data_IF_686681587988
#
_entry.id   IF_686681587988
#
_cell.length_a   1.000
_cell.length_b   1.000
_cell.length_c   1.000
_cell.angle_alpha   90.00
_cell.angle_beta   90.00
_cell.angle_gamma   90.00
#
_symmetry.space_group_name_H-M   'P 1'
#
loop_
_entity.id
_entity.type
_entity.pdbx_description
1 polymer ?
#
# COMPACT_ATOMS: atom_id res chain seq x y z
N UNK A 1 -14.30 1.56 -0.99
CA UNK A 1 -14.11 -0.14 -1.42
C UNK A 1 -15.25 0.01 -2.36
N UNK A 2 -14.74 -0.18 -3.37
CA UNK A 2 -15.70 -0.66 -4.85
C UNK A 2 -14.57 -1.37 -5.35
N UNK A 3 -13.23 -0.83 -6.05
CA UNK A 3 -12.50 -1.16 -6.92
C UNK A 3 -11.82 -3.06 -6.05
N UNK A 4 -11.64 -2.84 -4.77
CA UNK A 4 -11.53 -3.95 -4.47
C UNK A 4 -12.67 -6.00 -4.73
N UNK A 5 -13.80 -4.80 -5.14
CA UNK A 5 -14.92 -5.67 -5.88
C UNK A 5 -14.87 -6.40 -6.46
N UNK A 6 -14.00 -5.49 -7.68
CA UNK A 6 -13.68 -5.90 -9.01
C UNK A 6 -12.29 -6.72 -9.12
N UNK A 7 -11.62 -6.19 -7.64
CA UNK A 7 -10.40 -7.05 -7.92
C UNK A 7 -11.00 -9.01 -7.32
N UNK A 8 -12.08 -8.90 -5.90
CA UNK A 8 -12.53 -10.33 -6.65
C UNK A 8 -12.77 -10.85 -7.51
N UNK A 9 -13.54 -10.07 -8.31
CA UNK A 9 -14.43 -10.85 -9.55
C UNK A 9 -13.18 -11.19 -10.60
N UNK A 10 -11.97 -10.47 -10.75
CA UNK A 10 -11.06 -10.62 -11.72
C UNK A 10 -10.27 -11.98 -11.11
N UNK A 11 -10.30 -12.00 -9.92
CA UNK A 11 -9.51 -13.43 -9.61
C UNK A 11 -10.85 -14.32 -9.84
N UNK A 12 -11.49 -14.50 -9.81
CA UNK A 12 -12.72 -15.80 -10.38
C UNK A 12 -13.45 -15.66 -11.24
N UNK A 13 -13.43 -14.68 -12.23
CA UNK A 13 -13.86 -14.60 -13.48
C UNK A 13 -13.68 -13.12 -14.75
N UNK A 14 -12.23 -13.29 -14.82
CA UNK A 14 -11.58 -11.98 -15.42
C UNK A 14 -11.62 -12.20 -16.49
N UNK A 15 -12.14 -13.24 -17.78
CA UNK A 15 -12.65 -12.76 -19.48
C UNK A 15 -13.71 -11.87 -18.88
N UNK A 16 -14.94 -12.49 -18.33
CA UNK A 16 -16.44 -12.37 -18.26
C UNK A 16 -16.18 -10.59 -17.71
N UNK A 17 -15.69 -10.47 -16.90
CA UNK A 17 -15.54 -8.88 -16.76
C UNK A 17 -14.86 -8.00 -17.27
N UNK A 18 -14.05 -8.44 -18.22
CA UNK A 18 -13.18 -7.85 -18.71
C UNK A 18 -13.84 -7.37 -20.30
N UNK A 19 -14.72 -8.35 -20.47
CA UNK A 19 -15.37 -8.15 -21.80
C UNK A 19 -16.44 -7.34 -21.09
N UNK A 20 -17.56 -7.60 -19.78
CA UNK A 20 -18.69 -7.00 -19.50
C UNK A 20 -18.05 -5.06 -19.10
N UNK A 21 -16.89 -4.83 -18.65
CA UNK A 21 -16.42 -3.84 -18.57
C UNK A 21 -15.89 -2.58 -19.88
N UNK A 22 -15.52 -3.85 -20.90
CA UNK A 22 -15.48 -3.21 -22.33
C UNK A 22 -16.44 -2.82 -23.22
N UNK A 23 -17.71 -3.56 -23.10
CA UNK A 23 -18.81 -3.41 -23.76
C UNK A 23 -19.26 -2.11 -22.93
N UNK A 24 -19.21 -1.77 -21.55
CA UNK A 24 -19.95 -1.10 -21.07
C UNK A 24 -19.54 0.46 -21.09
N UNK A 25 -19.80 1.60 -21.46
CA UNK A 25 -19.50 2.85 -21.93
C UNK A 25 -19.72 3.83 -21.06
N UNK A 26 -19.16 4.74 -20.72
CA UNK A 26 -19.69 5.61 -19.37
C UNK A 26 -19.07 7.24 -20.18
N UNK A 27 -19.57 7.95 -20.79
CA UNK A 27 -19.36 9.31 -21.26
C UNK A 27 -18.20 9.44 -21.81
N UNK A 28 -18.52 8.22 -23.41
CA UNK A 28 -17.96 7.90 -24.26
C UNK A 28 -16.14 7.30 -24.05
N UNK A 29 -16.18 7.26 -22.73
CA UNK A 29 -14.82 6.14 -22.02
C UNK A 29 -15.09 5.13 -21.69
N UNK A 30 -14.66 3.30 -22.21
CA UNK A 30 -14.87 2.26 -21.63
C UNK A 30 -14.78 2.07 -19.84
N UNK A 31 -15.72 1.42 -19.65
CA UNK A 31 -15.71 1.22 -18.37
C UNK A 31 -14.80 0.51 -17.55
N UNK A 32 -13.76 -0.68 -18.31
CA UNK A 32 -12.25 -0.49 -17.75
C UNK A 32 -11.81 0.22 -17.66
N UNK A 33 -11.41 1.55 -18.56
CA UNK A 33 -10.45 2.34 -18.60
C UNK A 33 -10.90 3.09 -17.27
N UNK A 34 -11.74 3.36 -17.31
CA UNK A 34 -12.19 4.24 -15.84
C UNK A 34 -12.13 3.31 -14.24
N UNK A 35 -12.17 2.52 -14.47
CA UNK A 35 -12.20 1.69 -13.33
C UNK A 35 -10.25 1.15 -12.97
N UNK A 36 -9.50 0.83 -14.22
CA UNK A 36 -8.24 0.59 -14.07
C UNK A 36 -7.47 2.08 -13.90
N UNK A 37 -7.84 3.23 -13.95
CA UNK A 37 -7.48 4.47 -13.77
C UNK A 37 -7.85 5.10 -12.83
N UNK A 38 -9.12 4.73 -12.02
CA UNK A 38 -9.43 5.15 -10.27
C UNK A 38 -8.35 3.93 -9.70
N UNK A 39 -8.42 2.71 -9.55
CA UNK A 39 -7.73 1.36 -9.08
C UNK A 39 -5.92 2.32 -9.11
N UNK A 40 -5.37 2.24 -10.15
CA UNK A 40 -4.04 2.55 -10.30
C UNK A 40 -3.98 3.73 -8.93
N UNK A 41 -4.82 5.20 -9.80
CA UNK A 41 -4.41 6.22 -8.70
C UNK A 41 -4.98 6.18 -7.28
N UNK A 42 -5.61 5.50 -6.42
CA UNK A 42 -6.04 4.79 -5.31
C UNK A 42 -4.87 3.68 -4.99
N UNK A 43 -3.94 2.99 -5.47
CA UNK A 43 -3.65 1.67 -5.44
C UNK A 43 -2.61 1.93 -3.90
N UNK A 44 -2.06 3.33 -3.69
CA UNK A 44 -1.55 3.07 -2.50
C UNK A 44 -2.26 3.34 -1.09
N UNK A 45 -3.72 4.14 -1.18
CA UNK A 45 -4.81 3.84 -0.48
C UNK A 45 -4.90 2.48 -0.07
N UNK A 46 -4.71 1.50 -0.33
CA UNK A 46 -5.72 0.47 -0.22
C UNK A 46 -4.61 -0.32 1.05
N UNK A 47 -5.28 -0.22 2.30
CA UNK A 47 -4.49 -1.36 3.62
C UNK A 47 -5.00 -1.90 3.53
N UNK A 48 -4.27 -3.03 4.48
CA UNK A 48 -4.33 -4.43 4.88
C UNK A 48 -3.67 -5.31 4.39
N UNK A 49 -3.50 -6.34 5.19
CA UNK A 49 -2.47 -7.70 4.14
C UNK A 49 -3.39 -8.18 2.87
N UNK A 50 -4.28 -8.79 3.27
CA UNK A 50 -5.82 -9.43 2.29
C UNK A 50 -6.39 -8.69 1.58
N UNK A 51 -6.04 -7.48 1.45
CA UNK A 51 -6.52 -6.45 0.22
C UNK A 51 -5.38 -6.17 -0.70
N UNK A 52 -4.17 -6.13 -0.04
CA UNK A 52 -3.28 -5.76 -0.94
C UNK A 52 -2.94 -7.46 -1.57
N UNK A 53 -2.50 -8.52 -0.98
CA UNK A 53 -2.48 -9.70 -1.51
C UNK A 53 -3.76 -10.20 -2.58
N UNK A 54 -5.08 -9.48 -2.76
CA UNK A 54 -5.99 -10.13 -3.89
C UNK A 54 -5.86 -9.14 -4.93
N UNK A 55 -5.92 -7.71 -4.51
CA UNK A 55 -5.23 -6.54 -5.60
C UNK A 55 -3.99 -7.28 -6.24
N UNK A 56 -3.05 -7.58 -5.76
CA UNK A 56 -1.65 -7.83 -6.59
C UNK A 56 -1.97 -9.20 -7.44
N UNK A 57 -2.87 -9.98 -6.61
CA UNK A 57 -3.20 -11.55 -7.47
C UNK A 57 -4.02 -11.20 -8.81
N UNK A 58 -5.07 -10.11 -8.88
CA UNK A 58 -5.75 -10.00 -9.65
C UNK A 58 -5.21 -9.13 -10.95
N UNK A 59 -4.17 -7.85 -9.97
CA UNK A 59 -3.30 -7.27 -11.44
C UNK A 59 -2.12 -8.52 -11.94
N UNK A 60 -1.71 -9.53 -10.93
CA UNK A 60 -0.80 -9.87 -12.22
C UNK A 60 -2.09 -11.21 -13.00
N UNK A 61 -3.08 -11.47 -13.00
CA UNK A 61 -4.32 -12.34 -13.35
C UNK A 61 -4.25 -11.69 -14.86
N UNK A 62 -4.56 -10.26 -14.60
CA UNK A 62 -4.71 -9.05 -15.82
C UNK A 62 -3.94 -8.89 -16.59
N UNK A 63 -2.44 -9.21 -16.11
CA UNK A 63 -1.25 -8.67 -17.00
C UNK A 63 -1.05 -9.77 -17.89
N UNK A 64 -1.01 -11.40 -17.09
CA UNK A 64 -0.78 -12.56 -17.72
C UNK A 64 -1.80 -12.94 -18.74
N UNK A 65 -2.83 -12.42 -18.76
CA UNK A 65 -4.48 -12.48 -19.56
C UNK A 65 -3.65 -11.49 -21.28
N UNK A 66 -2.91 -10.63 -21.17
CA UNK A 66 -1.74 -9.92 -22.51
C UNK A 66 -3.27 -9.50 -23.32
N UNK A 67 -4.52 -9.09 -22.77
CA UNK A 67 -5.58 -8.44 -23.30
C UNK A 67 -5.06 -7.04 -24.51
N UNK A 68 -4.83 -6.94 -25.37
CA UNK A 68 -5.00 -5.55 -25.99
C UNK A 68 -5.33 -4.43 -25.83
N UNK A 69 -6.70 -4.48 -25.09
CA UNK A 69 -7.47 -3.45 -24.52
C UNK A 69 -6.60 -3.27 -23.14
N UNK A 70 -6.16 -3.80 -22.53
CA UNK A 70 -5.63 -3.59 -21.47
C UNK A 70 -4.34 -2.57 -21.72
N UNK A 71 -3.55 -3.25 -22.53
CA UNK A 71 -2.56 -2.96 -23.46
C UNK A 71 -2.46 -1.70 -23.86
N UNK A 72 -3.62 -0.66 -24.58
CA UNK A 72 -3.64 0.00 -25.04
C UNK A 72 -4.08 1.39 -23.87
N UNK A 73 -4.71 1.03 -23.00
CA UNK A 73 -5.16 2.29 -21.97
C UNK A 73 -3.69 2.63 -21.43
N UNK A 74 -3.93 4.26 -21.40
CA UNK A 74 -2.92 5.57 -20.78
C UNK A 74 -3.11 5.38 -19.46
N UNK A 75 -2.24 5.12 -18.15
CA UNK A 75 -2.30 5.62 -16.99
C UNK A 75 -1.27 6.55 -16.79
N UNK A 76 -1.72 7.39 -15.53
CA UNK A 76 -0.88 7.95 -15.29
C UNK A 76 0.14 7.14 -14.40
N UNK A 77 1.44 7.34 -14.96
CA UNK A 77 2.74 7.26 -14.67
C UNK A 77 3.43 8.02 -13.25
N UNK A 78 4.93 8.03 -13.45
CA UNK A 78 5.50 9.30 -12.33
C UNK A 78 5.76 10.45 -12.34
N UNK A 79 6.13 10.98 -11.55
CA UNK A 79 6.24 12.71 -11.20
C UNK A 79 7.15 12.78 -11.91
N UNK A 80 6.59 14.15 -13.13
CA UNK A 80 8.14 14.96 -13.73
C UNK A 80 8.41 15.78 -12.97
N UNK A 81 9.51 15.75 -12.27
CA UNK A 81 10.43 16.56 -11.21
C UNK A 81 10.85 17.65 -12.26
N UNK A 82 10.54 19.10 -11.99
CA UNK A 82 11.03 20.11 -12.51
C UNK A 82 12.52 20.22 -11.97
N UNK A 83 13.50 20.56 -13.01
CA UNK A 83 14.91 20.68 -12.54
C UNK A 83 14.99 21.83 -11.17
N UNK A 84 14.06 22.27 -10.81
CA UNK A 84 14.34 23.64 -10.15
C UNK A 84 14.91 22.91 -8.04
N UNK A 85 15.92 23.45 -8.28
CA UNK A 85 16.39 23.20 -6.92
C UNK A 85 16.11 23.84 -5.83
N UNK A 86 14.85 24.92 -5.66
CA UNK A 86 14.23 25.49 -5.16
C UNK A 86 13.11 25.21 -4.51
N UNK A 87 12.78 25.13 -3.38
CA UNK A 87 12.03 25.28 -2.54
C UNK A 87 10.75 25.72 -3.24
N UNK A 88 9.50 24.87 -3.83
CA UNK A 88 8.63 25.55 -4.13
C UNK A 88 7.47 25.97 -3.16
N UNK A 89 7.33 27.09 -3.09
CA UNK A 89 5.76 27.61 -2.08
C UNK A 89 4.77 26.97 -2.96
N UNK A 90 3.60 26.54 -1.54
CA UNK A 90 2.62 26.20 -2.38
C UNK A 90 1.56 27.69 -3.86
N UNK A 91 2.11 28.56 -3.09
CA UNK A 91 1.55 29.26 -4.21
C UNK A 91 2.08 29.14 -5.52
N UNK A 92 3.50 28.58 -6.32
CA UNK A 92 4.68 28.37 -7.15
C UNK A 92 4.06 27.07 -7.16
N UNK A 93 3.29 26.38 -6.98
CA UNK A 93 3.03 24.68 -7.08
C UNK A 93 1.65 25.08 -8.10
N UNK A 94 0.85 26.04 -7.57
CA UNK A 94 -0.13 26.59 -7.87
C UNK A 94 -0.45 27.02 -9.66
N UNK A 95 0.63 27.62 -9.84
CA UNK A 95 1.31 27.89 -11.04
C UNK A 95 2.01 27.33 -12.06
N UNK A 96 2.30 26.23 -11.65
CA UNK A 96 3.12 24.86 -12.36
C UNK A 96 2.56 23.93 -11.71
N UNK A 97 1.09 23.28 -11.87
CA UNK A 97 0.81 22.08 -11.62
C UNK A 97 2.04 20.81 -12.13
N UNK A 98 1.83 19.79 -10.71
CA UNK A 98 2.16 18.66 -11.46
C UNK A 98 2.20 18.01 -12.19
N UNK A 99 3.03 17.45 -13.48
CA UNK A 99 2.99 16.68 -14.61
C UNK A 99 3.28 15.36 -14.25
N UNK A 100 2.58 14.41 -14.63
CA UNK A 100 3.01 12.97 -14.60
C UNK A 100 3.42 12.22 -16.10
N UNK A 101 3.50 11.60 -16.13
CA UNK A 101 3.88 10.89 -17.84
C UNK A 101 2.80 9.61 -17.58
N UNK A 102 2.94 9.71 -19.05
CA UNK A 102 2.07 8.78 -19.33
C UNK A 102 2.52 7.54 -19.80
N UNK A 103 1.57 6.07 -19.00
CA UNK A 103 2.51 4.84 -19.40
C UNK A 103 1.44 3.93 -19.95
N UNK A 104 1.62 3.01 -20.22
CA UNK A 104 0.66 1.61 -20.79
C UNK A 104 -0.03 0.95 -19.33
N UNK A 105 -0.95 1.16 -18.93
CA UNK A 105 -1.74 0.27 -18.13
C UNK A 105 -0.53 -1.11 -17.60
N UNK A 106 -0.12 -1.81 -18.43
CA UNK A 106 0.88 -2.87 -18.43
C UNK A 106 1.92 -2.98 -18.05
N UNK A 107 2.24 -1.56 -18.20
CA UNK A 107 3.84 -0.85 -17.42
C UNK A 107 3.03 -0.71 -16.41
N UNK A 108 2.18 0.11 -15.55
CA UNK A 108 2.10 0.47 -14.42
C UNK A 108 1.57 -1.09 -13.83
N UNK A 109 0.62 -1.38 -13.98
CA UNK A 109 1.02 -2.89 -13.71
C UNK A 109 2.28 -3.95 -12.85
N UNK A 110 2.96 -3.61 -14.03
CA UNK A 110 4.39 -4.68 -13.28
C UNK A 110 5.03 -3.49 -11.95
N UNK A 111 5.12 -2.32 -12.44
CA UNK A 111 5.62 -0.86 -11.41
C UNK A 111 4.78 -1.53 -10.15
N UNK A 112 3.45 -1.54 -9.80
CA UNK A 112 2.75 -1.30 -8.85
C UNK A 112 2.98 -3.15 -8.10
N UNK A 113 3.03 -4.26 -8.67
CA UNK A 113 3.41 -5.04 -8.40
C UNK A 113 5.33 -5.37 -7.52
N UNK A 114 6.33 -4.61 -8.55
CA UNK A 114 6.95 -4.70 -8.14
C UNK A 114 7.46 -4.10 -6.49
N UNK A 115 6.45 -2.64 -6.64
CA UNK A 115 6.54 -2.07 -5.09
C UNK A 115 5.84 -2.62 -3.89
N UNK A 116 4.69 -3.42 -4.78
CA UNK A 116 4.45 -4.81 -3.08
C UNK A 116 5.40 -5.64 -3.02
N UNK A 117 6.21 -6.19 -3.30
CA UNK A 117 7.24 -7.11 -3.26
C UNK A 117 8.08 -6.27 -2.22
N UNK A 118 8.62 -5.06 -3.22
CA UNK A 118 9.55 -4.48 -2.24
C UNK A 118 9.05 -3.99 -0.55
N UNK A 119 7.83 -4.04 -0.70
CA UNK A 119 7.40 -3.49 0.70
C UNK A 119 7.04 -5.04 1.96
N UNK A 120 6.55 -5.98 0.65
CA UNK A 120 6.88 -7.22 1.60
C UNK A 120 8.00 -7.47 2.22
N UNK A 121 9.15 -7.90 1.07
CA UNK A 121 10.25 -7.90 2.02
C UNK A 121 10.56 -7.17 2.72
N UNK A 122 10.21 -5.96 3.06
CA UNK A 122 10.21 -4.88 4.32
C UNK A 122 10.17 -5.85 5.47
N UNK A 123 8.94 -5.58 5.25
CA UNK A 123 7.80 -6.02 6.29
C UNK A 123 8.41 -7.24 7.06
N UNK A 124 9.07 -8.10 5.75
CA UNK A 124 9.72 -9.82 6.41
C UNK A 124 10.56 -9.69 7.40
N UNK A 125 11.36 -8.44 6.68
CA UNK A 125 13.02 -8.49 7.57
C UNK A 125 12.41 -7.85 9.03
N UNK A 126 11.79 -6.78 9.04
CA UNK A 126 11.71 -6.26 10.43
C UNK A 126 10.59 -7.68 11.19
N UNK A 127 9.89 -8.42 10.37
CA UNK A 127 9.20 -10.02 11.60
C UNK A 127 10.24 -10.78 12.46
N UNK A 128 11.44 -10.32 11.69
CA UNK A 128 12.48 -11.45 12.17
C UNK A 128 13.15 -10.94 13.43
N UNK A 129 12.41 -11.34 14.73
CA UNK A 129 12.74 -10.65 15.84
C UNK A 129 14.56 -10.69 16.33
N UNK A 130 15.06 -9.74 16.65
CA UNK A 130 16.62 -9.50 17.28
C UNK A 130 16.59 -10.83 18.44
N UNK A 131 15.94 -11.92 18.02
CA UNK A 131 16.11 -13.52 19.08
C UNK A 131 17.24 -14.29 18.74
N UNK A 132 18.31 -13.58 18.58
CA UNK A 132 19.88 -14.04 18.10
C UNK A 132 21.05 -13.53 19.05
N UNK A 133 20.54 -13.65 20.26
CA UNK A 133 21.67 -13.43 21.73
C UNK A 133 21.75 -14.64 22.09
N UNK A 134 22.58 -15.37 21.18
CA UNK A 134 23.46 -16.64 22.26
C UNK A 134 24.50 -16.46 22.29
N UNK A 135 24.88 -16.02 23.60
CA UNK A 135 26.54 -15.97 24.50
C UNK A 135 27.73 -16.46 23.06
N UNK A 136 28.45 -15.40 23.29
CA UNK A 136 29.67 -15.63 22.94
C UNK A 136 30.28 -14.10 24.09
N UNK A 137 30.93 -15.10 24.83
CA UNK A 137 31.53 -13.85 25.88
C UNK A 137 32.92 -13.76 25.59
N UNK A 138 33.36 -12.40 26.07
CA UNK A 138 34.69 -12.14 25.58
C UNK A 138 35.42 -11.41 24.26
N UNK A 139 36.18 -10.33 24.49
CA UNK A 139 36.82 -9.35 25.64
C UNK A 139 36.60 -7.39 24.97
N UNK A 140 36.40 -6.69 25.84
CA UNK A 140 36.59 -5.47 26.22
C UNK A 140 37.52 -5.12 25.69
N UNK A 141 37.47 -3.68 25.06
CA UNK A 141 38.67 -2.31 24.74
C UNK A 141 37.93 -1.50 24.36
N UNK A 142 37.75 -0.11 25.23
CA UNK A 142 36.97 1.40 25.29
C UNK A 142 37.66 2.35 24.11
N UNK A 143 36.75 2.67 23.45
CA UNK A 143 36.92 4.60 22.89
C UNK A 143 35.73 4.82 22.55
N UNK A 144 35.32 5.93 23.59
CA UNK A 144 35.26 7.47 23.53
C UNK A 144 33.71 8.00 22.66
N UNK A 145 32.67 8.42 23.75
CA UNK A 145 32.10 9.68 23.95
C UNK A 145 31.56 10.63 22.48
N UNK A 146 30.34 10.31 22.73
CA UNK A 146 29.45 11.28 21.85
C UNK A 146 27.98 11.47 22.42
N UNK A 147 27.41 12.21 23.27
CA UNK A 147 26.38 12.55 24.04
C UNK A 147 24.96 12.58 23.15
N UNK A 148 23.72 12.71 23.36
CA UNK A 148 22.81 12.87 22.90
C UNK A 148 21.41 12.63 22.71
N UNK A 149 21.18 12.02 24.67
CA UNK A 149 19.70 11.19 25.00
C UNK A 149 19.00 12.83 24.48
N UNK A 150 17.70 11.97 23.68
CA UNK A 150 16.32 12.84 23.77
C UNK A 150 15.41 12.46 24.73
N UNK A 151 15.89 13.16 25.49
CA UNK A 151 15.14 13.30 27.39
C UNK A 151 13.38 13.56 26.80
N UNK A 152 12.77 12.60 27.06
CA UNK A 152 11.07 13.24 26.49
C UNK A 152 10.70 14.50 27.42
N UNK A 153 10.38 15.09 25.94
CA UNK A 153 10.09 16.75 26.97
C UNK A 153 8.17 16.14 27.33
N UNK A 154 8.08 15.16 28.36
CA UNK A 154 6.96 15.64 29.13
C UNK A 154 6.72 16.77 29.78
N UNK A 155 6.19 17.56 29.15
CA UNK A 155 5.61 19.01 29.49
C UNK A 155 4.44 18.09 29.90
N UNK A 156 3.97 17.53 30.80
CA UNK A 156 3.07 17.30 31.65
C UNK A 156 2.34 18.59 32.52
N UNK A 157 1.06 19.10 31.85
CA UNK A 157 0.32 19.58 32.50
C UNK A 157 0.00 19.41 33.49
N UNK A 158 0.24 20.19 34.68
CA UNK A 158 0.15 18.87 36.23
C UNK A 158 -1.21 19.56 36.18
N UNK A 159 -2.30 19.55 35.72
CA UNK A 159 -3.94 19.59 36.11
C UNK A 159 -4.77 19.21 35.93
N UNK A 160 -4.19 17.69 35.21
CA UNK A 160 -5.15 16.71 34.88
C UNK A 160 -5.51 15.54 36.04
N UNK A 161 -6.32 15.20 36.67
CA UNK A 161 -6.01 13.99 37.11
C UNK A 161 -5.71 12.36 36.22
N UNK A 162 -5.13 12.08 36.97
CA UNK A 162 -4.77 10.82 35.93
C UNK A 162 -5.45 9.78 35.67
N UNK A 163 -7.32 9.81 36.34
CA UNK A 163 -8.30 8.68 36.10
C UNK A 163 -8.82 8.97 34.29
N UNK A 164 -8.57 10.64 33.82
CA UNK A 164 -9.05 11.02 32.93
C UNK A 164 -8.81 10.08 31.27
N UNK A 165 -7.28 9.47 31.55
CA UNK A 165 -6.88 8.52 30.58
C UNK A 165 -7.19 7.21 30.24
N UNK A 166 -7.90 6.73 31.39
CA UNK A 166 -8.36 5.28 31.63
C UNK A 166 -9.22 4.85 30.14
N UNK A 167 -10.10 6.10 29.51
CA UNK A 167 -10.41 5.75 28.54
C UNK A 167 -10.10 6.07 27.30
N UNK A 168 -8.60 6.50 27.05
CA UNK A 168 -8.10 5.98 26.39
C UNK A 168 -7.09 5.05 25.93
N UNK A 169 -6.67 4.37 26.80
CA UNK A 169 -6.22 2.92 26.90
C UNK A 169 -7.66 1.94 27.13
N UNK A 170 -8.52 2.55 26.47
CA UNK A 170 -10.08 1.37 26.31
C UNK A 170 -10.04 1.62 24.71
N UNK A 171 -10.24 3.01 24.70
CA UNK A 171 -10.05 3.25 23.09
C UNK A 171 -9.54 2.31 22.01
N UNK A 172 -7.74 2.58 22.73
CA UNK A 172 -6.83 1.21 22.12
C UNK A 172 -7.23 -0.17 21.96
N UNK A 173 -7.95 -0.45 22.66
CA UNK A 173 -8.72 -1.78 23.03
C UNK A 173 -10.33 -2.26 22.76
N UNK A 174 -10.77 -0.70 21.98
CA UNK A 174 -11.88 -1.27 21.50
C UNK A 174 -12.55 -1.19 20.01
N UNK A 175 -11.24 -0.90 19.43
CA UNK A 175 -10.70 -0.77 17.26
C UNK A 175 -9.96 -1.73 17.63
N UNK A 176 -10.60 -3.08 17.73
CA UNK A 176 -10.16 -4.24 17.69
C UNK A 176 -10.31 -4.30 16.07
N UNK A 177 -9.02 -4.13 15.24
CA UNK A 177 -8.38 -3.86 13.88
C UNK A 177 -7.96 -5.31 13.44
N UNK A 178 -7.63 -5.98 14.27
CA UNK A 178 -7.74 -7.67 14.42
C UNK A 178 -8.65 -8.62 14.23
N UNK A 179 -9.86 -8.01 14.67
CA UNK A 179 -11.17 -8.88 14.31
C UNK A 179 -10.98 -8.94 12.91
N UNK A 180 -10.58 -8.75 11.94
CA UNK A 180 -10.88 -9.10 10.53
C UNK A 180 -10.06 -10.13 10.24
N UNK A 181 -8.95 -10.19 11.03
CA UNK A 181 -7.72 -11.30 10.42
C UNK A 181 -8.35 -12.92 11.21
N UNK A 182 -9.53 -12.41 12.24
CA UNK A 182 -9.72 -14.11 12.52
C UNK A 182 -11.49 -14.26 11.74
N UNK A 183 -11.74 -13.65 10.69
CA UNK A 183 -12.73 -14.30 9.71
C UNK A 183 -12.20 -15.21 8.98
N UNK A 184 -12.98 -16.62 9.49
CA UNK A 184 -12.97 -18.11 9.13
C UNK A 184 -12.95 -18.34 7.45
N UNK A 185 -14.09 -16.97 7.16
CA UNK A 185 -13.89 -16.94 5.74
C UNK A 185 -12.64 -16.46 4.92
N UNK A 186 -12.08 -15.65 5.52
CA UNK A 186 -10.76 -15.35 4.75
C UNK A 186 -9.49 -16.06 5.19
N UNK A 187 -9.87 -16.64 6.62
CA UNK A 187 -8.71 -17.90 6.77
C UNK A 187 -8.88 -19.02 5.45
N UNK A 188 -10.03 -19.06 5.13
CA UNK A 188 -10.06 -20.18 4.51
C UNK A 188 -9.65 -20.24 2.89
N UNK A 189 -9.98 -18.81 2.50
CA UNK A 189 -9.32 -18.64 1.19
C UNK A 189 -8.16 -18.91 0.40
N UNK A 190 -7.96 -19.81 -0.17
CA UNK A 190 -6.84 -20.15 -1.02
C UNK A 190 -5.82 -18.84 -1.46
N UNK A 191 -6.64 -17.45 -1.45
CA UNK A 191 -5.73 -16.69 -1.65
C UNK A 191 -4.89 -16.19 -0.66
N UNK A 192 -5.34 -16.16 0.84
CA UNK A 192 -4.70 -16.02 1.95
C UNK A 192 -3.43 -16.64 2.24
N UNK A 193 -3.37 -17.87 1.54
CA UNK A 193 -2.55 -18.95 1.83
C UNK A 193 -1.06 -18.81 0.63
N UNK A 194 -1.36 -17.80 0.34
CA UNK A 194 -0.43 -17.79 -1.58
C UNK A 194 0.82 -16.90 -0.64
N UNK A 195 1.86 -17.51 -0.71
CA UNK A 195 2.83 -16.75 -0.11
C UNK A 195 3.27 -15.94 -1.81
N UNK A 196 3.99 -14.35 -1.38
CA UNK A 196 4.17 -13.54 -2.52
C UNK A 196 5.65 -14.22 -3.29
N UNK A 197 6.12 -14.81 -2.50
CA UNK A 197 7.65 -15.44 -2.25
C UNK A 197 8.04 -16.38 -3.34
#
# INVERSE_FOLDING_TARGET
>A
SMVMIFAHLFNSQLETVVNFLSEFNVNGRAGLEILLKTWFENYEDFHGFYSSKISAMALSKLFLSGDPRIQNIQVRGDLIISNSTRIMTRSQTRQNPDKYTSIPATEKIIKLLFSDLQNAIEVDNLKKPENEYQEDEEEAVDSSDDDGEWEDVDELSSFAPADDYRFLGLLDKSVDLDDVENDLDIQNDPIYQMSIK
#
